data_IF_812823461567
#
_entry.id   IF_812823461567
#
_cell.length_a   1.000
_cell.length_b   1.000
_cell.length_c   1.000
_cell.angle_alpha   90.00
_cell.angle_beta   90.00
_cell.angle_gamma   90.00
#
_symmetry.space_group_name_H-M   'P 1'
#
loop_
_entity.id
_entity.type
_entity.pdbx_description
1 polymer ?
#
# COMPACT_ATOMS: atom_id res chain seq x y z
N UNK A 1 -11.76 5.14 12.37
CA UNK A 1 -10.54 5.51 11.69
C UNK A 1 -11.11 5.77 10.27
N UNK A 2 -9.58 6.82 9.86
CA UNK A 2 -9.97 8.04 8.62
C UNK A 2 -8.65 7.74 7.61
N UNK A 3 -8.37 8.28 6.66
CA UNK A 3 -7.42 8.05 5.88
C UNK A 3 -6.18 9.01 6.53
N UNK A 4 -5.12 8.55 6.69
CA UNK A 4 -4.09 9.91 6.82
C UNK A 4 -4.21 10.92 5.50
N UNK A 5 -4.02 11.93 6.03
CA UNK A 5 -3.65 12.82 5.39
C UNK A 5 -1.77 13.14 5.31
N UNK A 6 -1.61 12.71 4.01
CA UNK A 6 0.09 12.70 3.79
C UNK A 6 0.85 14.18 3.86
N UNK A 7 0.12 14.92 4.24
CA UNK A 7 0.46 16.47 4.45
C UNK A 7 0.90 16.72 5.79
N UNK A 8 0.32 15.78 6.27
CA UNK A 8 1.27 15.88 7.90
C UNK A 8 2.62 15.16 8.37
N UNK A 9 2.81 14.76 6.90
CA UNK A 9 4.08 13.83 7.06
C UNK A 9 5.30 14.14 6.61
N UNK A 10 6.60 13.86 7.06
CA UNK A 10 7.70 13.97 6.26
C UNK A 10 7.58 12.43 5.06
N UNK A 11 7.91 13.01 3.85
CA UNK A 11 8.71 11.89 2.89
C UNK A 11 10.26 11.01 3.66
N UNK A 12 9.73 9.73 3.45
CA UNK A 12 11.17 9.03 4.60
C UNK A 12 12.03 8.06 3.19
N UNK A 13 11.42 7.71 2.51
CA UNK A 13 11.91 6.46 1.58
C UNK A 13 10.83 6.21 0.40
N UNK A 14 11.42 6.14 -1.06
CA UNK A 14 10.82 5.66 -1.89
C UNK A 14 11.82 4.29 -2.54
N UNK A 15 10.53 3.79 -2.91
CA UNK A 15 11.23 2.40 -3.57
C UNK A 15 10.16 1.67 -5.32
N UNK A 16 11.11 2.29 -6.30
CA UNK A 16 10.51 1.84 -7.69
C UNK A 16 10.67 0.12 -7.76
N UNK A 17 9.49 -0.22 -8.60
CA UNK A 17 9.48 -1.56 -8.69
C UNK A 17 9.52 -2.16 -7.33
N UNK A 18 8.64 -1.83 -6.46
CA UNK A 18 8.99 -2.21 -5.16
C UNK A 18 8.59 -3.77 -4.88
N UNK A 19 9.33 -4.74 -3.85
CA UNK A 19 9.10 -6.25 -3.69
C UNK A 19 7.97 -6.59 -3.20
N UNK A 20 7.02 -7.74 -3.55
CA UNK A 20 6.15 -7.98 -2.51
C UNK A 20 6.89 -9.81 -2.25
N UNK A 21 6.72 -9.73 -0.74
CA UNK A 21 7.23 -11.37 -0.43
C UNK A 21 8.90 -11.68 -1.58
N UNK A 22 9.42 -10.05 -1.32
CA UNK A 22 10.94 -10.66 -2.32
C UNK A 22 11.19 -10.79 -3.53
N UNK A 23 9.69 -10.42 -4.07
CA UNK A 23 9.54 -10.21 -5.93
C UNK A 23 9.36 -9.11 -6.33
N UNK A 24 10.14 -8.52 -7.12
CA UNK A 24 10.27 -7.49 -7.55
C UNK A 24 8.34 -7.16 -8.42
N UNK A 25 7.64 -6.32 -8.32
CA UNK A 25 6.78 -5.77 -9.27
C UNK A 25 6.42 -4.62 -10.01
N UNK A 26 7.09 -5.17 -11.29
CA UNK A 26 7.70 -3.98 -11.96
C UNK A 26 6.25 -2.88 -12.30
N UNK A 27 6.35 -1.67 -12.08
CA UNK A 27 5.08 -0.54 -12.23
C UNK A 27 4.95 -0.26 -10.76
N UNK A 28 4.72 -0.87 -9.88
CA UNK A 28 4.33 -0.45 -8.09
C UNK A 28 5.89 0.15 -7.61
N UNK A 29 5.21 1.33 -7.03
CA UNK A 29 6.07 2.12 -6.75
C UNK A 29 5.33 2.29 -5.29
N UNK A 30 6.34 2.93 -4.30
CA UNK A 30 6.07 2.25 -2.74
C UNK A 30 6.81 4.21 -2.40
N UNK A 31 6.03 4.68 -1.70
CA UNK A 31 6.18 5.48 -1.14
C UNK A 31 6.51 5.50 0.40
N UNK A 32 6.94 5.62 1.64
CA UNK A 32 7.29 5.54 3.00
C UNK A 32 7.20 6.89 3.50
N UNK A 33 6.42 7.47 4.32
CA UNK A 33 6.39 8.68 5.30
C UNK A 33 6.22 8.54 6.89
N UNK A 34 6.59 9.54 7.41
CA UNK A 34 6.91 9.32 9.10
C UNK A 34 6.36 10.51 9.19
N UNK A 35 5.93 10.29 10.25
CA UNK A 35 5.85 11.94 12.00
C UNK A 35 5.57 11.41 12.83
N UNK A 36 5.96 11.88 13.97
CA UNK A 36 6.42 11.68 15.50
C UNK A 36 5.16 12.08 16.13
N UNK A 37 4.58 11.29 16.90
CA UNK A 37 3.12 10.91 17.21
C UNK A 37 3.64 10.77 18.92
N UNK A 38 3.82 11.47 19.55
CA UNK A 38 4.26 11.28 21.21
C UNK A 38 5.77 10.86 21.58
N UNK A 39 5.57 9.25 22.12
CA UNK A 39 6.80 8.85 22.16
C UNK A 39 7.30 7.60 20.94
N UNK A 40 5.94 7.71 20.09
CA UNK A 40 5.86 6.71 18.62
C UNK A 40 6.54 7.44 17.26
N UNK A 41 6.65 6.74 16.13
CA UNK A 41 6.63 7.22 15.11
C UNK A 41 5.46 6.49 14.25
N UNK A 42 4.66 7.41 13.68
CA UNK A 42 3.64 7.14 12.90
C UNK A 42 4.59 6.41 11.10
N UNK A 43 4.15 5.39 10.59
CA UNK A 43 4.70 5.55 9.10
C UNK A 43 3.78 4.95 8.61
N UNK A 44 3.22 5.33 7.25
CA UNK A 44 2.42 5.33 6.43
C UNK A 44 3.48 4.63 5.01
N UNK A 45 2.57 3.59 4.00
CA UNK A 45 2.98 3.74 2.98
C UNK A 45 2.57 3.48 2.40
N UNK A 46 2.23 4.57 0.92
CA UNK A 46 1.91 4.83 -0.18
C UNK A 46 2.51 4.02 -1.62
N UNK A 47 0.94 3.17 -2.02
CA UNK A 47 1.31 2.04 -2.86
C UNK A 47 0.60 2.96 -4.36
N UNK A 48 1.18 2.91 -5.69
CA UNK A 48 0.98 3.26 -6.84
C UNK A 48 1.65 2.29 -8.03
N UNK A 49 0.57 2.09 -8.73
CA UNK A 49 0.65 1.13 -9.82
C UNK A 49 0.71 1.95 -11.52
N UNK A 50 1.63 1.92 -12.16
CA UNK A 50 1.93 3.08 -13.00
C UNK A 50 1.47 4.22 -12.97
N UNK A 51 1.72 4.91 -11.56
CA UNK A 51 0.94 6.21 -11.52
C UNK A 51 -0.44 6.01 -10.78
N UNK A 52 -0.94 5.25 -10.46
CA UNK A 52 -2.11 5.04 -10.18
C UNK A 52 -2.74 4.76 -8.38
N UNK A 53 -2.95 5.13 -7.94
CA UNK A 53 -3.32 5.30 -6.37
C UNK A 53 -4.00 3.66 -6.20
N UNK A 54 -3.26 2.47 -5.70
CA UNK A 54 -3.64 1.47 -5.02
C UNK A 54 -3.89 0.82 -3.46
N UNK A 55 -3.22 1.59 -2.98
CA UNK A 55 -2.97 1.47 -1.40
C UNK A 55 -2.58 2.10 -0.87
N UNK A 56 -2.87 2.32 0.91
CA UNK A 56 -2.17 2.68 1.60
C UNK A 56 -2.31 1.40 2.90
N UNK A 57 -1.08 1.60 3.52
CA UNK A 57 -1.14 1.25 4.50
C UNK A 57 0.02 1.73 5.48
N UNK A 58 -0.62 1.15 7.11
CA UNK A 58 -0.14 2.40 8.32
C UNK A 58 -0.47 1.63 9.54
N UNK A 59 0.67 2.38 10.66
CA UNK A 59 1.11 1.72 12.05
C UNK A 59 2.05 2.44 11.81
N UNK A 60 2.99 2.01 13.25
CA UNK A 60 4.27 2.85 13.86
C UNK A 60 5.32 1.88 13.23
N UNK A 61 6.08 2.36 13.51
CA UNK A 61 7.77 2.00 13.10
C UNK A 61 8.34 0.66 14.18
N UNK A 62 7.86 0.63 15.15
CA UNK A 62 8.02 -0.35 16.16
C UNK A 62 7.36 -1.16 15.72
N UNK A 63 5.94 -2.02 15.03
CA UNK A 63 5.12 -2.32 14.89
C UNK A 63 6.21 -3.22 13.16
N UNK A 64 5.61 -4.89 13.84
CA UNK A 64 5.96 -5.62 12.87
C UNK A 64 4.97 -5.84 11.24
N UNK A 65 3.78 -5.45 11.87
CA UNK A 65 2.91 -5.46 10.88
C UNK A 65 2.10 -4.14 10.91
N UNK A 66 1.21 -3.49 9.56
CA UNK A 66 1.03 -2.66 9.16
C UNK A 66 -0.22 -2.57 10.41
N UNK A 67 -1.09 -2.04 11.33
CA UNK A 67 -2.50 -1.89 12.10
C UNK A 67 -3.16 -1.45 11.16
N UNK A 68 -3.43 -0.99 10.10
CA UNK A 68 -4.53 -0.42 8.91
C UNK A 68 -4.39 0.16 8.01
N UNK A 69 -5.16 -0.86 6.77
CA UNK A 69 -4.96 -0.35 5.20
C UNK A 69 -5.89 0.24 4.86
N UNK A 70 -5.85 1.07 3.61
CA UNK A 70 -7.27 1.09 2.77
C UNK A 70 -6.98 1.02 1.16
N UNK A 71 -7.76 0.73 0.73
CA UNK A 71 -7.68 0.36 -1.02
C UNK A 71 -8.31 1.40 -1.69
N UNK A 72 -7.82 1.42 -2.96
CA UNK A 72 -8.31 2.31 -3.72
C UNK A 72 -9.91 1.11 -4.79
N UNK A 73 -10.41 1.87 -4.75
CA UNK A 73 -11.81 1.00 -5.88
C UNK A 73 -10.97 0.93 -7.26
N UNK A 74 -11.72 0.67 -7.94
CA UNK A 74 -12.22 0.56 -9.80
C UNK A 74 -12.66 1.89 -9.94
N UNK A 75 -13.62 2.30 -9.61
CA UNK A 75 -14.04 3.67 -9.90
C UNK A 75 -12.50 4.73 -9.04
N UNK A 76 -11.74 4.36 -8.57
CA UNK A 76 -10.76 5.66 -8.33
C UNK A 76 -10.85 6.02 -6.64
N UNK A 77 -11.96 5.65 -5.66
CA UNK A 77 -12.12 5.93 -5.03
C UNK A 77 -11.43 5.41 -3.94
N UNK A 78 -11.00 5.94 -2.55
CA UNK A 78 -10.79 5.12 -1.73
C UNK A 78 -11.47 4.58 -0.79
N UNK A 79 -11.49 3.68 -0.67
CA UNK A 79 -12.53 2.63 -0.11
C UNK A 79 -12.30 2.40 1.95
N UNK A 80 -13.15 2.79 2.46
CA UNK A 80 -12.81 2.73 4.09
C UNK A 80 -11.79 2.39 4.69
N UNK A 81 -11.05 2.62 5.63
CA UNK A 81 -10.15 1.82 6.14
C UNK A 81 -10.43 0.69 7.29
N UNK A 82 -9.39 -0.61 6.89
CA UNK A 82 -9.71 -1.44 7.64
C UNK A 82 -8.48 -1.80 8.32
N UNK A 83 -8.64 -2.93 9.48
CA UNK A 83 -7.48 -3.38 10.56
C UNK A 83 -6.59 -3.93 9.58
N UNK A 84 -5.38 -4.22 9.92
CA UNK A 84 -4.28 -5.07 9.64
C UNK A 84 -3.80 -4.81 8.52
N UNK A 85 -2.63 -5.47 7.69
CA UNK A 85 -2.20 -5.57 6.56
C UNK A 85 -2.90 -5.92 5.30
N UNK A 86 -2.59 -5.22 4.04
CA UNK A 86 -3.15 -5.40 3.14
C UNK A 86 -3.01 -6.94 2.86
N UNK A 87 -4.58 -7.71 1.81
CA UNK A 87 -3.99 -9.04 1.37
C UNK A 87 -3.67 -8.54 0.01
N UNK A 88 -2.55 -8.99 -0.21
CA UNK A 88 -2.05 -9.11 -2.27
C UNK A 88 -1.54 -10.64 -2.60
N UNK A 89 -1.78 -10.49 -3.79
CA UNK A 89 -1.75 -11.44 -4.67
C UNK A 89 -1.24 -10.87 -6.10
N UNK A 90 0.10 -12.00 -6.18
CA UNK A 90 1.11 -11.68 -7.41
C UNK A 90 0.17 -12.02 -8.61
N UNK A 91 -0.03 -11.52 -9.26
CA UNK A 91 -0.39 -11.80 -10.65
C UNK A 91 1.00 -12.07 -11.78
N UNK A 92 0.88 -13.44 -12.10
CA UNK A 92 2.21 -14.01 -13.10
C UNK A 92 1.49 -13.86 -14.81
N UNK A 93 2.29 -14.05 -15.58
CA UNK A 93 2.27 -14.46 -16.89
C UNK A 93 3.54 -15.27 -17.37
N UNK A 94 3.65 -16.74 -17.47
CA UNK A 94 4.46 -17.75 -17.07
C UNK A 94 5.06 -17.55 -15.57
N UNK A 95 6.51 -17.09 -16.27
CA UNK A 95 7.49 -16.30 -14.75
C UNK A 95 7.44 -15.11 -14.69
N UNK A 96 6.95 -14.17 -15.38
CA UNK A 96 6.93 -12.51 -14.87
C UNK A 96 5.85 -12.48 -14.05
N UNK A 97 6.24 -12.00 -13.00
CA UNK A 97 5.04 -10.77 -12.05
C UNK A 97 5.00 -9.54 -13.70
N UNK A 98 3.31 -9.77 -13.75
CA UNK A 98 2.39 -8.28 -14.09
C UNK A 98 2.18 -7.74 -13.78
N UNK A 99 1.45 -8.10 -12.32
CA UNK A 99 1.05 -6.78 -11.75
C UNK A 99 0.49 -7.61 -10.41
N UNK A 100 -0.25 -7.46 -9.60
CA UNK A 100 -1.01 -7.66 -8.45
C UNK A 100 -2.30 -7.37 -8.33
N UNK A 101 -2.65 -8.16 -7.53
CA UNK A 101 -4.29 -7.97 -6.97
C UNK A 101 -4.37 -7.62 -5.27
N UNK A 102 -5.36 -6.31 -4.93
CA UNK A 102 -5.41 -6.51 -3.54
C UNK A 102 -6.85 -6.70 -2.94
N UNK A 103 -6.89 -7.04 -2.03
CA UNK A 103 -8.25 -7.61 -1.58
C UNK A 103 -8.80 -6.28 -0.92
N UNK A 104 -9.67 -6.16 -1.24
CA UNK A 104 -10.80 -4.58 -0.72
C UNK A 104 -11.53 -5.28 0.69
N UNK A 105 -12.13 -3.99 1.46
CA UNK A 105 -12.90 -4.50 2.50
C UNK A 105 -13.95 -5.45 2.48
N UNK A 106 -14.80 -4.81 1.01
CA UNK A 106 -15.97 -5.75 0.39
C UNK A 106 -15.88 -7.35 -0.18
N UNK A 107 -14.39 -7.76 -0.01
CA UNK A 107 -13.85 -8.71 -0.34
C UNK A 107 -13.47 -9.11 -1.75
N UNK A 108 -13.37 -8.42 -2.28
CA UNK A 108 -12.96 -8.18 -3.72
C UNK A 108 -11.80 -8.14 -4.36
N UNK A 109 -11.09 -8.72 -5.16
CA UNK A 109 -9.87 -8.03 -5.82
C UNK A 109 -9.82 -7.20 -6.37
N UNK A 110 -9.41 -6.02 -6.20
CA UNK A 110 -8.87 -5.10 -7.11
C UNK A 110 -7.43 -5.43 -7.77
N UNK A 111 -7.87 -5.62 -9.16
CA UNK A 111 -6.26 -5.80 -9.89
C UNK A 111 -5.49 -4.94 -10.65
N UNK A 112 -4.78 -4.63 -10.97
CA UNK A 112 -3.78 -4.15 -11.54
C UNK A 112 -2.42 -4.95 -12.24
N UNK A 113 -2.07 -4.41 -13.69
CA UNK A 113 -1.54 -5.52 -14.33
C UNK A 113 -0.86 -4.24 -15.53
N UNK A 114 0.43 -4.70 -16.43
CA UNK A 114 0.53 -4.41 -17.57
C UNK A 114 0.12 -4.87 -18.72
#
# INVERSE_FOLDING_TARGET
MQIPDLSEYAAHRVENDAAFEGVEVPGLRAEFFRRPEGERVESVGRYTFDGRDLLLAWGYVDEEHCRHNAVVAADGCWQPPVDGCPQVELITDGQAVVGLAVRSPSGEWVRVRR
#
